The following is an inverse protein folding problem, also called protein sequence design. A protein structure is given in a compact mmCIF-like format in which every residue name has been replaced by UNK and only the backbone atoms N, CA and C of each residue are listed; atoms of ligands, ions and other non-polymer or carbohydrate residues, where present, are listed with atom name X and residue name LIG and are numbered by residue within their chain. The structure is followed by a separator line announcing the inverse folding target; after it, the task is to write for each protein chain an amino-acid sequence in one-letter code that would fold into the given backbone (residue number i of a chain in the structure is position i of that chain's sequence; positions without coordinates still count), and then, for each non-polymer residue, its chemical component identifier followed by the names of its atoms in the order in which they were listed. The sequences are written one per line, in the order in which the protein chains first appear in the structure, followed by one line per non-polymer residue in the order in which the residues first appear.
data_IF_328085991282
#
_entry.id   IF_328085991282
#
_cell.length_a   1.000
_cell.length_b   1.000
_cell.length_c   1.000
_cell.angle_alpha   90.00
_cell.angle_beta   90.00
_cell.angle_gamma   90.00
#
_symmetry.space_group_name_H-M   'P 1'
#
loop_
_entity.id
_entity.type
_entity.pdbx_description
1 polymer ?
#
# COMPACT_ATOMS: atom_id res chain seq x y z
N UNK A 1 5.36 -11.20 -21.77
CA UNK A 1 4.09 -10.62 -22.18
C UNK A 1 3.39 -9.72 -21.51
N UNK A 2 3.14 -8.60 -22.14
CA UNK A 2 2.03 -7.10 -21.90
C UNK A 2 0.89 -7.79 -21.99
N UNK A 3 0.29 -6.63 -21.17
CA UNK A 3 -1.40 -6.84 -21.36
C UNK A 3 -1.82 -5.18 -21.09
N UNK A 4 -2.80 -5.20 -21.88
CA UNK A 4 -3.38 -3.40 -22.12
C UNK A 4 -5.15 -3.74 -20.83
N UNK A 5 -5.03 -2.83 -19.56
CA UNK A 5 -5.98 -2.19 -18.95
C UNK A 5 -5.98 -1.04 -19.09
N UNK A 6 -7.82 -0.74 -19.61
CA UNK A 6 -7.62 0.50 -19.90
C UNK A 6 -7.26 1.11 -20.79
N UNK A 7 -6.56 2.51 -20.66
CA UNK A 7 -5.48 3.34 -21.72
C UNK A 7 -3.79 2.76 -21.02
N UNK A 8 -3.69 1.64 -19.93
CA UNK A 8 -2.57 1.71 -19.36
C UNK A 8 -2.00 0.15 -20.00
N UNK A 9 -0.62 -0.18 -20.69
CA UNK A 9 -0.12 -1.09 -20.66
C UNK A 9 1.11 -1.65 -19.95
N UNK A 10 0.56 -2.90 -19.23
CA UNK A 10 1.20 -3.41 -17.92
C UNK A 10 2.34 -4.78 -18.60
N UNK A 11 3.81 -4.11 -18.06
CA UNK A 11 4.76 -5.68 -17.66
C UNK A 11 4.44 -6.23 -16.23
N UNK A 12 5.10 -7.05 -15.92
CA UNK A 12 5.04 -8.15 -14.72
C UNK A 12 6.02 -7.15 -13.89
N UNK A 13 5.22 -7.03 -12.51
CA UNK A 13 6.06 -6.35 -11.65
C UNK A 13 5.78 -4.84 -11.41
N UNK A 14 4.53 -4.72 -12.67
CA UNK A 14 4.49 -3.02 -12.48
C UNK A 14 2.74 -2.61 -11.26
N UNK A 15 2.39 -1.79 -11.28
CA UNK A 15 1.24 -1.47 -10.18
C UNK A 15 0.44 -0.75 -10.73
N UNK A 16 -0.88 -1.27 -10.83
CA UNK A 16 -2.01 -0.74 -11.66
C UNK A 16 -2.33 0.18 -10.03
N UNK A 17 -2.63 1.31 -10.17
CA UNK A 17 -3.67 1.81 -8.54
C UNK A 17 -5.02 2.15 -8.63
N UNK A 18 -5.99 1.45 -8.68
CA UNK A 18 -7.02 1.86 -8.86
C UNK A 18 -7.79 2.27 -7.77
N UNK A 19 -9.20 3.43 -7.89
CA UNK A 19 -10.07 3.52 -6.76
C UNK A 19 -11.42 3.22 -6.96
N UNK A 20 -11.98 3.12 -5.53
CA UNK A 20 -13.04 2.10 -5.57
C UNK A 20 -14.52 3.70 -5.88
N UNK A 21 -15.34 2.97 -7.22
CA UNK A 21 -16.10 4.40 -7.14
C UNK A 21 -17.32 4.84 -6.17
N UNK A 22 -17.18 4.01 -5.52
CA UNK A 22 -18.10 4.72 -4.25
C UNK A 22 -17.75 4.96 -3.20
N UNK A 23 -16.31 4.93 -2.94
CA UNK A 23 -15.73 4.95 -1.61
C UNK A 23 -14.41 5.56 -2.27
N UNK A 24 -14.13 6.91 -2.93
CA UNK A 24 -12.91 7.38 -3.24
C UNK A 24 -11.53 7.85 -3.01
N UNK A 25 -11.81 7.76 -1.41
CA UNK A 25 -10.59 8.23 0.20
C UNK A 25 -9.75 7.08 -0.26
N UNK A 26 -9.37 5.84 -1.04
CA UNK A 26 -8.44 5.03 -0.61
C UNK A 26 -7.78 4.56 -1.81
N UNK A 27 -6.96 4.94 -2.32
CA UNK A 27 -6.02 4.41 -3.11
C UNK A 27 -5.85 2.63 -3.04
N UNK A 28 -6.47 1.78 -4.30
CA UNK A 28 -5.67 0.08 -4.32
C UNK A 28 -4.95 0.20 -5.11
N UNK A 29 -3.93 -0.73 -4.56
CA UNK A 29 -2.41 -1.28 -5.14
C UNK A 29 -2.54 -2.24 -6.06
N UNK A 30 -2.35 -3.24 -7.09
CA UNK A 30 -2.35 -4.68 -7.55
C UNK A 30 -0.99 -4.56 -8.36
N UNK A 31 -0.39 -5.42 -8.04
CA UNK A 31 1.13 -5.83 -8.93
C UNK A 31 0.20 -6.85 -9.79
N UNK A 32 1.15 -6.49 -10.99
CA UNK A 32 0.40 -7.60 -12.35
C UNK A 32 1.88 -8.29 -12.09
N UNK A 33 1.31 -9.69 -11.99
CA UNK A 33 2.64 -11.05 -12.21
C UNK A 33 2.72 -11.74 -13.31
N UNK A 34 1.86 -11.46 -14.41
CA UNK A 34 1.44 -11.78 -15.96
C UNK A 34 0.32 -12.36 -15.71
N UNK A 35 0.32 -13.06 -17.40
CA UNK A 35 -0.77 -14.06 -17.74
C UNK A 35 -2.33 -13.49 -17.20
N UNK A 36 -2.62 -11.98 -17.08
CA UNK A 36 -3.43 -11.44 -16.84
C UNK A 36 -3.96 -11.68 -15.29
N UNK A 37 -3.16 -11.52 -14.65
CA UNK A 37 -3.14 -12.31 -13.18
C UNK A 37 -2.48 -10.63 -12.30
N UNK A 38 -3.63 -10.54 -10.98
CA UNK A 38 -2.87 -9.31 -10.23
C UNK A 38 -2.27 -10.26 -8.58
N UNK A 39 -2.10 -9.37 -8.23
CA UNK A 39 -1.88 -9.89 -6.47
C UNK A 39 -1.80 -8.79 -5.82
N UNK A 40 -2.83 -8.25 -4.87
CA UNK A 40 -3.80 -7.31 -4.08
C UNK A 40 -3.94 -7.35 -2.83
N UNK A 41 -3.14 -6.31 -2.07
CA UNK A 41 -3.96 -6.47 -0.68
C UNK A 41 -5.75 -5.95 -0.69
N UNK A 42 -6.48 -6.79 -0.27
CA UNK A 42 -7.58 -6.29 -0.46
C UNK A 42 -8.71 -6.99 0.86
N UNK A 43 -9.73 -6.29 1.34
CA UNK A 43 -10.27 -6.63 2.49
C UNK A 43 -10.32 -8.46 2.39
N UNK A 44 -10.09 -8.76 3.88
CA UNK A 44 -9.45 -10.08 3.99
C UNK A 44 -8.34 -10.82 3.59
N UNK A 45 -7.21 -9.70 3.48
CA UNK A 45 -5.75 -10.22 2.75
C UNK A 45 -4.98 -10.24 1.61
N UNK A 46 -4.14 -10.71 1.37
CA UNK A 46 -3.55 -10.04 -0.01
C UNK A 46 -3.99 -11.72 -0.83
N UNK A 47 -4.50 -11.60 -1.89
CA UNK A 47 -5.11 -12.38 -3.16
C UNK A 47 -4.67 -12.55 -3.93
N UNK A 48 -4.66 -13.33 -4.58
CA UNK A 48 -4.60 -13.73 -6.19
C UNK A 48 -6.10 -13.63 -7.02
N UNK A 49 -5.69 -12.30 -8.35
CA UNK A 49 -6.59 -12.33 -9.04
C UNK A 49 -6.66 -12.36 -10.44
N UNK A 50 -7.43 -12.73 -11.04
CA UNK A 50 -7.23 -13.15 -12.44
C UNK A 50 -8.36 -11.94 -12.95
N UNK A 51 -8.31 -11.77 -14.69
CA UNK A 51 -8.56 -10.83 -15.62
C UNK A 51 -10.27 -10.88 -15.64
N UNK A 52 -10.96 -12.29 -15.72
CA UNK A 52 -11.54 -12.86 -16.06
C UNK A 52 -12.75 -12.20 -14.32
N UNK A 53 -12.07 -11.89 -13.57
CA UNK A 53 -13.27 -11.33 -12.12
C UNK A 53 -12.79 -9.93 -12.82
N UNK A 54 -12.46 -9.51 -13.65
CA UNK A 54 -12.10 -7.88 -13.46
C UNK A 54 -13.57 -7.46 -14.20
N UNK A 55 -14.23 -7.77 -14.47
CA UNK A 55 -15.47 -7.05 -15.63
C UNK A 55 -16.47 -6.83 -14.13
N UNK A 56 -16.79 -7.84 -13.07
CA UNK A 56 -16.98 -7.44 -11.76
C UNK A 56 -16.14 -6.33 -10.81
N UNK A 57 -15.01 -6.02 -10.99
CA UNK A 57 -14.03 -5.24 -10.44
C UNK A 57 -14.14 -3.63 -11.51
N UNK A 58 -14.07 -3.70 -12.65
CA UNK A 58 -14.27 -2.63 -13.40
C UNK A 58 -15.70 -2.18 -13.05
N UNK A 59 -16.87 -2.83 -13.04
CA UNK A 59 -18.06 -1.52 -12.82
C UNK A 59 -17.99 -1.19 -11.18
N UNK A 60 -16.96 -1.59 -10.04
CA UNK A 60 -16.76 -0.78 -8.70
C UNK A 60 -15.20 -0.60 -8.79
N UNK A 61 -14.02 -0.93 -9.27
CA UNK A 61 -12.82 -0.04 -9.45
C UNK A 61 -12.60 0.86 -10.87
N UNK A 62 -12.05 1.61 -10.83
CA UNK A 62 -11.55 2.62 -12.22
C UNK A 62 -10.16 2.83 -11.82
N UNK A 63 -9.17 2.90 -12.90
CA UNK A 63 -7.93 3.04 -12.73
C UNK A 63 -7.21 4.28 -12.98
N UNK A 64 -6.63 5.12 -12.24
CA UNK A 64 -5.96 6.42 -11.83
C UNK A 64 -4.44 5.96 -12.41
N UNK A 65 -3.68 5.29 -11.71
CA UNK A 65 -1.95 6.05 -12.46
C UNK A 65 -1.90 4.19 -12.47
N UNK A 66 -0.61 4.31 -13.46
CA UNK A 66 0.37 3.07 -13.46
C UNK A 66 1.50 3.27 -12.55
N UNK A 67 2.21 2.85 -11.95
CA UNK A 67 3.76 2.71 -11.65
C UNK A 67 4.70 1.94 -12.04
N UNK A 68 5.44 2.23 -12.92
CA UNK A 68 6.15 0.91 -13.89
C UNK A 68 6.97 0.57 -12.64
N UNK A 69 7.36 -0.68 -12.78
CA UNK A 69 8.48 -1.24 -11.95
C UNK A 69 10.26 -0.52 -12.98
N UNK A 70 10.82 -0.42 -11.40
CA UNK A 70 12.15 0.83 -12.72
C UNK A 70 13.39 -0.58 -11.81
N UNK A 71 13.91 -1.22 -12.89
CA UNK A 71 15.13 -1.94 -12.35
C UNK A 71 15.40 -3.49 -13.72
N UNK A 72 16.04 -4.07 -13.98
CA UNK A 72 16.56 -4.68 -14.72
C UNK A 72 15.70 -6.32 -14.60
N UNK A 73 15.70 -7.58 -15.35
CA UNK A 73 15.04 -8.45 -15.34
C UNK A 73 15.45 -9.40 -14.06
N UNK A 74 16.65 -9.39 -13.40
CA UNK A 74 16.92 -10.20 -12.29
C UNK A 74 15.75 -9.48 -11.02
N UNK A 75 16.09 -7.90 -11.01
CA UNK A 75 15.38 -7.48 -10.01
C UNK A 75 13.91 -7.61 -9.87
N UNK A 76 13.54 -7.21 -11.14
CA UNK A 76 11.69 -7.90 -11.58
C UNK A 76 11.57 -9.66 -11.49
N UNK A 77 12.67 -10.09 -11.65
CA UNK A 77 12.14 -11.75 -10.82
C UNK A 77 12.11 -12.05 -9.64
N UNK A 78 12.66 -10.88 -8.66
CA UNK A 78 13.12 -11.05 -7.52
C UNK A 78 11.65 -10.26 -6.77
N UNK A 79 10.85 -9.31 -7.45
CA UNK A 79 9.77 -8.42 -7.20
C UNK A 79 8.54 -9.09 -7.57
N UNK A 80 8.48 -10.33 -8.71
CA UNK A 80 7.49 -11.27 -8.47
C UNK A 80 7.69 -12.28 -7.16
N UNK A 81 8.61 -12.74 -6.85
CA UNK A 81 9.12 -13.75 -5.85
C UNK A 81 8.45 -13.13 -4.29
N UNK A 82 8.33 -12.06 -4.18
CA UNK A 82 7.69 -11.21 -3.16
C UNK A 82 6.33 -10.95 -2.86
N UNK A 83 6.40 -10.57 -4.20
CA UNK A 83 4.65 -10.84 -4.49
C UNK A 83 4.31 -12.14 -4.53
N UNK A 84 4.72 -13.79 -5.19
CA UNK A 84 3.79 -14.75 -4.70
C UNK A 84 4.22 -15.18 -2.93
N UNK A 85 5.47 -14.69 -2.18
CA UNK A 85 5.58 -15.01 -1.17
C UNK A 85 4.30 -14.61 0.05
N UNK A 86 3.98 -13.18 -0.79
CA UNK A 86 2.77 -12.62 -0.05
C UNK A 86 1.40 -13.29 0.37
N UNK A 87 1.34 -14.62 -0.55
CA UNK A 87 0.30 -15.09 -0.82
C UNK A 87 0.41 -16.11 0.30
N UNK A 88 1.45 -16.12 1.47
CA UNK A 88 1.25 -17.49 2.31
C UNK A 88 0.65 -17.03 3.18
N UNK A 89 -0.13 -18.08 3.98
CA UNK A 89 -0.95 -17.57 5.38
C UNK A 89 0.15 -17.48 6.76
N UNK A 90 1.44 -17.55 6.13
CA UNK A 90 2.40 -17.10 7.64
C UNK A 90 2.61 -15.59 7.22
N UNK A 91 2.39 -14.97 6.11
CA UNK A 91 2.37 -13.50 5.75
C UNK A 91 1.54 -12.85 6.74
N UNK A 92 1.51 -12.38 7.61
CA UNK A 92 0.99 -11.22 8.96
C UNK A 92 0.83 -9.94 8.12
N UNK A 93 0.28 -9.38 7.12
CA UNK A 93 0.14 -8.01 6.84
C UNK A 93 -0.58 -7.84 7.66
N UNK A 94 -1.12 -7.75 9.10
CA UNK A 94 -1.86 -7.38 10.24
C UNK A 94 -1.69 -6.11 9.88
N UNK A 95 -1.09 -5.14 9.59
CA UNK A 95 -0.84 -3.92 9.73
C UNK A 95 -0.40 -2.56 8.70
N UNK A 96 -0.29 -3.73 7.43
CA UNK A 96 0.16 -3.05 5.94
C UNK A 96 -0.95 -2.68 5.21
N UNK A 97 -0.97 -1.82 4.68
CA UNK A 97 -2.10 -1.37 3.78
C UNK A 97 -1.58 -1.71 1.92
N UNK A 98 -2.98 -1.91 1.22
CA UNK A 98 -2.23 -1.72 0.03
C UNK A 98 -1.00 -1.19 -0.72
N UNK A 99 -1.12 -0.07 -0.94
CA UNK A 99 0.86 0.46 -0.50
C UNK A 99 2.02 0.33 -0.14
N UNK A 100 2.01 -0.28 1.06
CA UNK A 100 2.89 -1.00 1.98
C UNK A 100 3.43 -2.42 0.92
N UNK A 101 2.27 -3.11 0.70
CA UNK A 101 2.28 -4.07 0.09
C UNK A 101 3.26 -4.00 -1.75
N UNK A 102 2.41 -2.95 -2.40
CA UNK A 102 3.51 -2.73 -3.28
C UNK A 102 4.63 -1.62 -3.54
N UNK A 103 4.62 -1.30 -2.30
CA UNK A 103 6.02 -0.78 -2.17
C UNK A 103 7.18 -1.64 -1.49
N UNK A 104 6.62 -3.12 -0.91
CA UNK A 104 7.19 -4.20 -0.27
C UNK A 104 7.67 -4.49 -1.96
N UNK A 105 6.35 -4.91 -2.34
CA UNK A 105 7.01 -5.77 -3.55
C UNK A 105 7.84 -4.96 -4.78
N UNK A 106 7.69 -3.80 -5.22
CA UNK A 106 8.89 -3.46 -6.18
C UNK A 106 10.18 -3.16 -5.27
N UNK A 107 9.53 -2.69 -4.26
CA UNK A 107 11.56 -2.52 -3.79
C UNK A 107 12.08 -2.91 -2.84
N UNK A 108 11.43 -3.69 -2.38
CA UNK A 108 11.67 -4.88 -0.88
C UNK A 108 11.20 -3.92 0.62
N UNK A 109 10.90 -2.91 0.23
CA UNK A 109 11.08 -2.24 1.43
C UNK A 109 9.34 -1.86 1.59
N UNK A 110 8.97 -1.62 2.93
CA UNK A 110 7.04 -1.62 3.47
C UNK A 110 7.08 -0.23 3.90
N UNK A 111 7.25 0.48 2.90
CA UNK A 111 6.53 2.20 3.32
C UNK A 111 5.28 2.52 2.41
N UNK A 112 4.81 3.43 3.67
CA UNK A 112 3.36 4.27 2.62
C UNK A 112 3.29 5.49 2.91
N UNK A 113 2.94 6.09 1.63
CA UNK A 113 2.93 7.75 1.74
C UNK A 113 1.62 8.31 1.99
N UNK A 114 0.72 7.16 2.38
CA UNK A 114 -0.43 7.65 2.48
C UNK A 114 -1.07 7.21 4.03
N UNK A 115 -0.13 6.52 4.64
CA UNK A 115 -0.01 5.88 6.38
C UNK A 115 0.92 7.41 7.15
N UNK A 116 1.69 7.58 6.16
CA UNK A 116 3.04 8.68 6.89
C UNK A 116 2.10 9.90 6.54
N UNK A 117 1.35 10.23 5.37
CA UNK A 117 0.32 11.73 5.38
C UNK A 117 -1.05 11.45 6.36
N UNK A 118 -1.26 10.46 6.50
CA UNK A 118 -2.45 10.37 7.39
C UNK A 118 -1.37 10.80 8.89
N UNK A 119 -0.78 9.80 9.67
CA UNK A 119 0.23 10.23 10.61
C UNK A 119 0.30 11.72 11.02
N UNK A 120 1.14 12.55 9.62
CA UNK A 120 1.27 13.79 10.02
C UNK A 120 -0.29 14.58 9.84
N UNK A 121 -0.94 14.32 9.32
CA UNK A 121 -2.56 15.10 9.55
C UNK A 121 -2.85 14.90 10.95
N UNK A 122 -2.82 14.01 11.34
CA UNK A 122 -3.56 13.38 12.79
C UNK A 122 -2.38 14.28 14.09
N UNK A 123 -1.67 14.50 13.78
CA UNK A 123 -0.35 15.69 14.37
C UNK A 123 -0.87 16.93 14.24
N UNK A 124 -0.93 17.47 12.91
CA UNK A 124 -1.53 18.67 13.16
C UNK A 124 -2.61 19.34 13.20
N UNK A 125 -3.95 18.30 13.60
CA UNK A 125 -5.24 18.53 13.60
C UNK A 125 -5.10 18.31 15.51
N UNK A 126 -4.43 17.72 15.73
CA UNK A 126 -4.35 17.31 17.39
C UNK A 126 -3.31 18.72 17.78
N UNK A 127 -2.47 18.84 17.28
CA UNK A 127 -2.05 20.42 17.81
C UNK A 127 -2.68 21.30 17.79
N UNK A 128 -3.49 21.74 16.30
CA UNK A 128 -4.71 23.05 15.93
C UNK A 128 -5.53 22.56 17.22
N UNK A 129 -5.94 21.89 17.64
CA UNK A 129 -7.42 21.19 18.77
C UNK A 129 -6.60 21.74 20.02
N UNK A 130 -5.48 21.18 20.56
CA UNK A 130 -5.04 21.77 21.82
C UNK A 130 -4.48 23.30 22.08
N UNK A 131 -4.03 23.66 21.22
CA UNK A 131 -4.05 25.14 20.65
C UNK A 131 -5.19 25.87 21.00
N UNK A 132 -6.34 25.87 20.58
CA UNK A 132 -7.48 26.78 20.24
C UNK A 132 -8.26 26.67 21.24
N UNK A 133 -8.37 25.38 22.08
CA UNK A 133 -9.09 24.80 23.22
C UNK A 133 -8.80 24.88 24.68
N UNK A 134 -9.22 25.74 25.23
CA UNK A 134 -8.55 25.36 26.98
C UNK A 134 -9.55 24.43 27.82
N UNK A 135 -10.66 23.65 27.29
CA UNK A 135 -11.46 22.75 27.88
C UNK A 135 -10.49 21.59 27.96
N UNK A 136 -10.57 20.92 29.07
CA UNK A 136 -9.69 20.03 29.25
C UNK A 136 -10.59 18.78 29.01
N UNK A 137 -11.52 18.00 28.25
CA UNK A 137 -11.63 17.20 27.77
C UNK A 137 -11.55 17.06 26.26
N UNK A 138 -11.68 18.59 25.76
CA UNK A 138 -10.86 18.88 23.97
C UNK A 138 -9.70 19.01 24.30
N UNK A 139 -8.70 19.34 24.80
CA UNK A 139 -7.20 18.86 25.40
C UNK A 139 -6.59 17.86 25.33
N UNK A 140 -7.70 16.78 26.01
CA UNK A 140 -7.48 15.23 25.73
C UNK A 140 -7.49 14.51 24.61
N UNK A 141 -8.36 15.17 23.88
CA UNK A 141 -8.49 14.51 22.39
C UNK A 141 -7.56 15.05 21.61
N UNK A 142 -7.24 16.02 21.28
CA UNK A 142 -5.91 16.76 20.90
C UNK A 142 -4.70 15.65 20.97
N UNK A 143 -4.72 15.75 21.97
CA UNK A 143 -3.33 15.18 22.89
C UNK A 143 -3.30 13.66 22.66
N UNK A 144 -3.94 12.84 22.46
CA UNK A 144 -4.39 11.70 21.95
C UNK A 144 -4.16 11.26 20.56
N UNK A 145 -4.33 12.66 19.71
CA UNK A 145 -4.43 12.57 18.13
C UNK A 145 -2.96 12.63 17.67
N UNK A 146 -2.11 13.17 18.30
CA UNK A 146 -0.80 13.65 18.26
C UNK A 146 0.01 12.88 18.45
N UNK A 147 -0.28 11.62 19.93
CA UNK A 147 0.00 10.50 20.25
C UNK A 147 0.05 9.36 19.18
N UNK A 148 -1.18 9.12 18.45
CA UNK A 148 -1.63 8.21 17.48
C UNK A 148 -0.78 8.59 15.99
N UNK A 149 -0.31 9.79 15.78
CA UNK A 149 0.10 10.45 14.65
C UNK A 149 1.18 9.95 14.75
N UNK A 150 2.33 10.35 16.09
CA UNK A 150 3.22 9.76 16.37
C UNK A 150 3.39 8.45 16.24
N UNK A 151 3.05 7.59 16.87
CA UNK A 151 3.16 5.92 16.96
C UNK A 151 2.92 5.69 15.10
N UNK A 152 1.92 6.32 14.98
CA UNK A 152 1.82 5.51 13.23
C UNK A 152 3.24 5.95 12.74
N UNK A 153 4.02 7.10 13.28
CA UNK A 153 5.23 7.53 12.00
C UNK A 153 6.29 6.61 12.28
N UNK A 154 6.66 6.25 13.87
CA UNK A 154 6.87 5.22 14.79
C UNK A 154 7.16 4.03 13.77
N UNK A 155 5.60 3.74 13.78
CA UNK A 155 5.41 2.01 13.24
C UNK A 155 5.96 1.89 11.71
N UNK A 156 5.89 3.35 10.87
CA UNK A 156 6.60 3.67 9.77
C UNK A 156 8.24 3.15 9.39
N UNK A 157 8.65 3.76 10.97
CA UNK A 157 10.45 3.68 11.04
C UNK A 157 10.59 2.42 11.18
N UNK A 158 10.53 1.74 12.36
CA UNK A 158 10.26 0.40 12.49
C UNK A 158 9.83 -0.26 11.52
N UNK A 159 8.95 -0.23 10.52
CA UNK A 159 8.75 -1.31 9.85
C UNK A 159 9.93 -1.49 8.39
N UNK A 160 10.49 0.07 8.30
CA UNK A 160 11.33 0.49 7.43
C UNK A 160 13.09 -0.54 7.59
N UNK A 161 12.98 -0.38 9.19
CA UNK A 161 14.63 -0.42 9.53
C UNK A 161 14.46 -2.30 9.56
N UNK A 162 13.55 -2.82 9.81
CA UNK A 162 12.91 -4.16 10.41
C UNK A 162 13.23 -4.96 9.06
N UNK A 163 13.13 -4.40 7.45
CA UNK A 163 13.19 -5.05 6.50
C UNK A 163 14.70 -4.69 5.64
N UNK A 164 15.35 -3.52 6.36
CA UNK A 164 16.80 -3.48 6.00
C UNK A 164 17.78 -4.84 5.35
N UNK A 165 17.60 -5.37 6.52
CA UNK A 165 18.43 -6.55 6.96
C UNK A 165 18.35 -7.82 5.85
N UNK A 166 17.01 -7.80 4.90
CA UNK A 166 16.55 -8.84 3.90
C UNK A 166 16.93 -8.23 2.81
N UNK A 167 17.56 -7.62 2.51
CA UNK A 167 17.75 -6.54 1.02
C UNK A 167 19.05 -6.60 0.38
N UNK A 168 19.77 -7.04 1.39
CA UNK A 168 21.40 -7.99 0.98
C UNK A 168 21.63 -8.66 1.21
N UNK A 169 20.97 -9.92 0.87
CA UNK A 169 21.98 -11.50 1.01
C UNK A 169 22.09 -11.91 -0.59
N UNK A 170 23.14 -11.65 -1.24
CA UNK A 170 23.52 -11.97 -2.16
C UNK A 170 23.63 -13.40 -2.72
#
# INVERSE_FOLDING_TARGET
MTIRFGNYTLQRADVLVVKDRNFDLLDHYLVYIGNGQFIANMSGGIRLMKIRDFKNFESRFYPVRLRKFIGNEVQRAWALQRAQECLQPKYSLLYSNCEHFANYVQTGKRQSLQSTKASIALIAAGAFVTNENKSEPVQVIGALSILAGVLGLLNEAFVDNSNAGYAYQS
#
